data_IF_854632831889
#
_entry.id   IF_854632831889
#
_cell.length_a   1.000
_cell.length_b   1.000
_cell.length_c   1.000
_cell.angle_alpha   90.00
_cell.angle_beta   90.00
_cell.angle_gamma   90.00
#
_symmetry.space_group_name_H-M   'P 1'
#
loop_
_entity.id
_entity.type
_entity.pdbx_description
1 polymer ?
#
# COMPACT_ATOMS: atom_id res chain seq x y z
N UNK A 1 16.73 0.54 0.98
CA UNK A 1 16.08 -1.05 0.92
C UNK A 1 14.63 -0.94 0.00
N UNK A 2 13.92 -0.11 0.18
CA UNK A 2 12.76 -0.05 0.01
C UNK A 2 12.58 0.78 -1.77
N UNK A 3 13.17 1.86 -1.71
CA UNK A 3 13.92 2.35 -2.56
C UNK A 3 14.56 1.59 -3.72
N UNK A 4 15.53 1.00 -3.56
CA UNK A 4 16.48 -0.41 -4.19
C UNK A 4 15.19 -1.07 -4.87
N UNK A 5 14.33 -1.87 -4.05
CA UNK A 5 13.85 -2.65 -4.64
C UNK A 5 12.55 -1.86 -5.51
N UNK A 6 12.26 -0.49 -5.68
CA UNK A 6 11.31 -0.39 -6.57
C UNK A 6 12.25 0.03 -7.74
N UNK A 7 13.80 0.59 -7.52
CA UNK A 7 14.45 0.59 -8.56
C UNK A 7 14.45 -0.78 -10.00
N UNK A 8 14.70 -1.96 -8.42
CA UNK A 8 14.54 -3.22 -9.07
C UNK A 8 13.57 -3.80 -10.30
N UNK A 9 12.78 -3.62 -9.40
CA UNK A 9 11.03 -3.94 -10.47
C UNK A 9 11.15 -2.85 -11.72
N UNK A 10 11.12 -1.59 -11.72
CA UNK A 10 11.15 -0.47 -12.61
C UNK A 10 12.24 -0.49 -13.87
N UNK A 11 13.50 -1.29 -12.84
CA UNK A 11 14.40 -2.00 -14.08
C UNK A 11 14.44 -2.69 -14.89
N UNK A 12 13.52 -3.55 -15.07
CA UNK A 12 13.27 -5.16 -15.76
C UNK A 12 12.36 -4.52 -16.73
N UNK A 13 11.80 -3.21 -16.39
CA UNK A 13 10.24 -2.63 -17.93
C UNK A 13 11.09 -0.96 -17.91
N UNK A 14 11.99 -0.73 -17.63
CA UNK A 14 12.05 0.46 -18.23
C UNK A 14 13.38 0.18 -19.19
N UNK A 15 14.06 1.28 -20.04
CA UNK A 15 15.02 1.48 -21.06
C UNK A 15 16.09 1.42 -20.14
N UNK A 16 17.31 0.70 -20.32
CA UNK A 16 18.69 0.37 -19.68
C UNK A 16 19.29 2.14 -19.27
N UNK A 17 19.32 2.28 -18.37
CA UNK A 17 19.83 3.60 -17.66
C UNK A 17 18.86 4.95 -17.50
N UNK A 18 18.05 4.47 -17.65
CA UNK A 18 16.60 5.27 -17.55
C UNK A 18 15.91 5.52 -15.97
N UNK A 19 16.53 4.59 -15.78
CA UNK A 19 15.53 4.39 -13.94
C UNK A 19 16.46 5.39 -13.62
N UNK A 20 16.01 6.20 -12.54
CA UNK A 20 15.94 7.14 -11.46
C UNK A 20 16.05 7.45 -10.35
N UNK A 21 16.32 8.12 -8.97
CA UNK A 21 15.64 8.40 -7.69
C UNK A 21 15.95 9.80 -8.48
N UNK A 22 14.66 10.33 -8.31
CA UNK A 22 14.09 11.74 -8.34
C UNK A 22 14.46 12.72 -6.99
N UNK A 23 13.92 11.95 -5.95
CA UNK A 23 13.89 12.20 -4.65
C UNK A 23 13.97 11.14 -3.48
N UNK A 24 14.91 11.21 -2.78
CA UNK A 24 15.08 10.26 -1.56
C UNK A 24 15.62 11.03 -0.64
N UNK A 25 14.12 10.17 0.29
CA UNK A 25 13.85 10.48 1.82
C UNK A 25 13.68 11.74 2.28
N UNK A 26 12.65 12.24 1.40
CA UNK A 26 12.01 13.78 1.58
C UNK A 26 11.30 13.80 2.52
N UNK A 27 11.14 14.72 3.11
CA UNK A 27 9.91 14.64 4.64
C UNK A 27 8.51 15.17 3.87
N UNK A 28 7.67 14.71 3.59
CA UNK A 28 6.59 15.05 3.79
C UNK A 28 5.41 15.03 4.82
N UNK A 29 4.67 15.99 4.92
CA UNK A 29 3.68 16.00 6.01
C UNK A 29 2.39 15.88 5.63
N UNK A 30 1.36 15.02 6.08
CA UNK A 30 -0.01 15.18 5.91
C UNK A 30 -1.14 15.26 7.08
N UNK A 31 -2.00 14.99 7.02
CA UNK A 31 -2.98 15.57 7.87
C UNK A 31 -2.51 14.81 9.21
N UNK A 32 -2.11 13.76 9.58
CA UNK A 32 -1.60 13.57 10.61
C UNK A 32 -0.73 12.55 10.77
N UNK A 33 0.15 12.20 9.85
CA UNK A 33 1.25 11.75 10.03
C UNK A 33 2.63 12.40 8.70
N UNK A 34 3.60 11.98 9.51
CA UNK A 34 4.97 12.76 8.51
C UNK A 34 5.39 11.25 7.50
N UNK A 35 5.64 11.27 6.72
CA UNK A 35 6.32 10.31 5.64
C UNK A 35 7.79 10.62 5.15
N UNK A 36 8.72 9.75 5.17
CA UNK A 36 9.91 9.84 4.28
C UNK A 36 9.02 9.29 3.03
N UNK A 37 9.45 10.32 2.18
CA UNK A 37 8.92 10.06 0.53
C UNK A 37 9.88 9.49 -0.53
N UNK A 38 10.49 9.07 -1.37
CA UNK A 38 11.17 8.83 -2.14
C UNK A 38 10.20 8.52 -3.38
N UNK A 39 11.06 9.50 -4.73
CA UNK A 39 10.57 9.09 -5.96
C UNK A 39 11.47 8.21 -6.93
N UNK A 40 10.85 7.80 -7.57
CA UNK A 40 11.81 6.79 -8.71
C UNK A 40 10.56 6.42 -9.85
N UNK A 41 12.04 7.27 -10.95
CA UNK A 41 11.17 7.69 -12.19
C UNK A 41 12.00 6.54 -13.73
N UNK A 42 11.56 6.45 -14.15
CA UNK A 42 12.39 5.21 -15.44
C UNK A 42 10.95 5.69 -17.08
N UNK A 43 11.67 5.31 -18.17
CA UNK A 43 10.74 5.26 -19.20
C UNK A 43 10.90 3.82 -19.93
N UNK A 44 9.28 3.68 -19.99
CA UNK A 44 8.85 2.44 -20.08
C UNK A 44 9.98 1.92 -21.70
N UNK A 45 10.10 0.81 -21.78
CA UNK A 45 11.10 0.07 -22.88
C UNK A 45 10.05 0.10 -23.30
N UNK A 46 9.56 -0.13 -24.93
CA UNK A 46 9.40 -0.14 -26.14
C UNK A 46 8.77 -1.42 -26.60
N UNK A 47 7.05 -1.30 -26.13
CA UNK A 47 6.36 -2.55 -26.12
C UNK A 47 5.79 -3.05 -24.81
N UNK A 48 6.51 -2.50 -23.56
CA UNK A 48 5.80 -2.57 -22.33
C UNK A 48 4.44 -1.56 -22.00
N UNK A 49 3.33 -2.39 -21.50
CA UNK A 49 2.11 -1.29 -21.33
C UNK A 49 2.10 -1.18 -19.39
N UNK A 50 1.94 0.22 -19.19
CA UNK A 50 1.72 0.27 -17.58
C UNK A 50 0.88 -0.99 -17.10
N UNK A 51 0.11 -1.66 -17.65
CA UNK A 51 -0.65 -2.74 -16.65
C UNK A 51 0.36 -3.94 -16.69
N UNK A 52 1.21 -4.21 -17.55
CA UNK A 52 2.19 -5.17 -17.50
C UNK A 52 2.97 -4.90 -16.34
N UNK A 53 4.04 -3.41 -16.39
CA UNK A 53 4.45 -2.96 -14.80
C UNK A 53 4.04 -3.34 -13.67
N UNK A 54 2.86 -3.06 -13.64
CA UNK A 54 2.15 -3.11 -12.57
C UNK A 54 1.68 -4.56 -12.29
N UNK A 55 1.30 -5.23 -13.15
CA UNK A 55 1.27 -6.54 -12.63
C UNK A 55 2.40 -7.16 -12.14
N UNK A 56 3.22 -6.99 -12.89
CA UNK A 56 4.68 -7.65 -12.82
C UNK A 56 5.22 -6.91 -11.42
N UNK A 57 5.17 -6.07 -11.06
CA UNK A 57 6.08 -5.09 -9.62
C UNK A 57 4.44 -5.15 -8.25
N UNK A 58 3.56 -6.21 -8.69
CA UNK A 58 2.53 -6.28 -7.46
C UNK A 58 3.11 -7.26 -6.88
N UNK A 59 2.96 -7.43 -5.52
CA UNK A 59 2.57 -6.35 -4.46
C UNK A 59 3.79 -5.66 -4.21
N UNK A 60 3.41 -4.12 -3.68
CA UNK A 60 4.30 -2.93 -3.50
C UNK A 60 5.22 -3.37 -2.21
N UNK A 61 6.46 -3.26 -2.61
CA UNK A 61 7.61 -3.16 -1.61
C UNK A 61 7.45 -2.79 -0.45
N UNK A 62 6.27 -1.92 -0.45
CA UNK A 62 6.07 -1.09 1.38
C UNK A 62 5.12 -1.61 1.80
N UNK A 63 4.55 -3.20 1.42
CA UNK A 63 3.27 -3.64 2.18
C UNK A 63 3.65 -5.02 2.30
N UNK A 64 5.25 -5.16 1.50
CA UNK A 64 5.58 -6.74 1.77
C UNK A 64 6.64 -6.57 2.67
N UNK A 65 7.79 -5.93 2.14
CA UNK A 65 9.40 -6.48 2.64
C UNK A 65 10.26 -6.36 1.66
N UNK A 66 11.55 -6.60 2.17
CA UNK A 66 12.69 -7.01 1.47
C UNK A 66 13.42 -8.33 1.89
N UNK A 67 13.89 -9.25 1.13
CA UNK A 67 13.53 -9.71 -0.46
C UNK A 67 12.01 -9.94 -0.51
N UNK A 68 11.43 -9.04 -1.62
CA UNK A 68 9.87 -9.17 -1.80
C UNK A 68 9.57 -10.86 -1.47
N UNK A 69 9.91 -11.45 -2.36
CA UNK A 69 9.28 -12.89 -2.19
C UNK A 69 9.24 -13.46 -0.91
N UNK A 70 10.32 -13.66 -0.10
CA UNK A 70 10.52 -14.62 1.19
C UNK A 70 9.53 -13.28 2.13
N UNK A 71 9.95 -11.96 1.70
CA UNK A 71 8.84 -11.25 2.87
C UNK A 71 6.87 -11.73 2.90
N UNK A 72 6.87 -12.20 1.18
CA UNK A 72 5.51 -12.54 0.99
C UNK A 72 5.03 -13.73 1.60
N UNK A 73 5.89 -14.91 1.12
CA UNK A 73 6.19 -16.12 1.74
C UNK A 73 6.14 -16.25 3.62
N UNK A 74 6.56 -15.53 4.55
CA UNK A 74 6.55 -14.83 5.64
C UNK A 74 5.25 -14.40 6.34
N UNK A 75 4.62 -13.53 5.23
CA UNK A 75 3.40 -12.76 5.23
C UNK A 75 2.47 -14.02 5.23
N UNK A 76 2.23 -15.23 4.25
CA UNK A 76 1.48 -15.93 4.29
C UNK A 76 2.08 -17.20 5.39
N UNK A 77 2.89 -17.29 6.03
CA UNK A 77 3.28 -18.33 6.98
C UNK A 77 2.27 -17.49 8.84
N UNK A 78 2.26 -16.08 8.71
CA UNK A 78 1.90 -15.79 9.65
C UNK A 78 0.32 -15.00 9.56
N UNK A 79 0.25 -14.47 8.73
CA UNK A 79 -1.36 -14.88 8.32
C UNK A 79 -2.66 -15.70 8.46
N UNK A 80 -3.12 -15.55 9.75
CA UNK A 80 -4.54 -16.48 9.23
C UNK A 80 -5.55 -16.50 8.28
N UNK A 81 -5.28 -15.48 7.55
CA UNK A 81 -6.24 -15.18 6.63
C UNK A 81 -5.68 -14.80 5.68
N UNK A 82 -6.59 -14.69 4.33
CA UNK A 82 -5.65 -14.08 3.03
C UNK A 82 -6.05 -12.29 3.39
N UNK A 83 -5.27 -11.66 2.82
CA UNK A 83 -5.60 -9.78 2.63
C UNK A 83 -6.60 -9.27 1.94
N UNK A 84 -7.13 -10.31 1.10
CA UNK A 84 -8.39 -9.67 -0.03
C UNK A 84 -8.27 -8.63 -0.76
N UNK A 85 -8.67 -7.48 -0.71
CA UNK A 85 -8.47 -5.95 -0.96
C UNK A 85 -7.47 -5.40 -0.48
N UNK A 86 -6.81 -5.55 0.76
CA UNK A 86 -5.70 -4.88 1.39
C UNK A 86 -4.62 -5.50 0.68
N UNK A 87 -3.65 -4.28 1.14
CA UNK A 87 -2.55 -3.94 0.06
C UNK A 87 -2.22 -4.69 -1.10
N UNK A 88 -3.30 -4.89 -1.72
CA UNK A 88 -4.00 -4.96 -3.38
C UNK A 88 -3.08 -3.15 -4.05
N UNK A 89 -3.63 -3.82 -5.73
CA UNK A 89 -3.72 -1.68 -6.11
C UNK A 89 -5.06 -2.11 -6.12
N UNK A 90 -5.43 -0.66 -6.44
CA UNK A 90 -6.32 0.10 -7.14
C UNK A 90 -6.25 0.72 -8.54
N UNK A 91 -6.98 0.91 -9.25
CA UNK A 91 -6.12 1.34 -10.83
C UNK A 91 -6.81 2.37 -11.40
N UNK A 92 -6.63 3.07 -11.89
CA UNK A 92 -7.40 3.69 -13.44
C UNK A 92 -6.69 3.96 -14.47
N UNK A 93 -6.80 3.12 -15.55
CA UNK A 93 -6.36 3.00 -16.61
C UNK A 93 -6.89 3.71 -17.82
N UNK A 94 -6.34 4.66 -18.58
CA UNK A 94 -7.14 5.42 -19.64
C UNK A 94 -6.90 4.57 -20.99
N UNK A 95 -5.43 4.15 -21.10
CA UNK A 95 -4.89 3.37 -22.76
C UNK A 95 -3.85 2.79 -22.36
N UNK A 96 -2.89 2.34 -23.10
CA UNK A 96 -1.92 1.37 -22.93
C UNK A 96 -0.90 1.70 -21.93
N UNK A 97 -0.34 2.89 -22.20
CA UNK A 97 0.59 3.85 -22.01
C UNK A 97 0.44 4.70 -21.11
N UNK A 98 -0.82 4.84 -20.10
CA UNK A 98 -1.35 5.90 -18.78
C UNK A 98 -2.14 4.89 -18.10
N UNK A 99 -1.78 4.77 -17.09
CA UNK A 99 -2.22 4.16 -15.69
C UNK A 99 -1.90 4.63 -14.34
N UNK A 100 -2.53 4.88 -13.81
CA UNK A 100 -2.83 5.71 -12.43
C UNK A 100 -2.92 4.51 -10.92
N UNK A 101 -2.43 4.70 -10.08
CA UNK A 101 -2.58 3.52 -9.24
C UNK A 101 -2.02 3.65 -7.63
N UNK A 102 -3.10 3.17 -6.92
CA UNK A 102 -2.69 3.97 -5.70
C UNK A 102 -2.67 2.01 -4.77
N UNK A 103 -1.80 1.81 -3.65
CA UNK A 103 -1.81 0.68 -2.61
C UNK A 103 -3.14 0.90 -1.70
N UNK A 104 -3.95 -0.23 -1.74
CA UNK A 104 -5.73 -0.49 -1.16
C UNK A 104 -5.10 -0.14 0.30
N UNK A 105 -4.41 0.80 0.88
CA UNK A 105 -3.60 1.14 2.36
C UNK A 105 -5.08 1.96 2.60
N UNK A 106 -5.53 1.92 4.05
CA UNK A 106 -6.81 2.55 5.28
C UNK A 106 -7.86 2.59 4.30
N UNK A 107 -8.47 1.47 3.40
CA UNK A 107 -9.04 1.26 2.46
C UNK A 107 -10.16 -0.14 3.57
N UNK A 108 -11.21 0.14 3.58
CA UNK A 108 -12.51 -0.52 3.64
C UNK A 108 -13.22 -1.55 3.34
N UNK A 109 -13.41 -2.68 3.09
CA UNK A 109 -13.61 -3.51 2.29
C UNK A 109 -15.12 -3.86 2.91
N UNK A 110 -16.20 -4.19 2.32
CA UNK A 110 -17.26 -4.44 2.69
C UNK A 110 -17.52 -6.29 2.15
N UNK A 111 -17.53 -6.99 2.92
CA UNK A 111 -18.11 -8.18 2.70
C UNK A 111 -19.06 -9.16 3.79
N UNK A 112 -20.24 -9.78 3.26
CA UNK A 112 -21.02 -10.86 4.18
C UNK A 112 -21.54 -10.02 4.85
N UNK A 113 -21.84 -8.42 4.76
CA UNK A 113 -22.45 -7.35 5.63
C UNK A 113 -21.65 -7.18 6.94
N UNK A 114 -20.33 -7.35 6.69
CA UNK A 114 -19.47 -6.82 7.81
C UNK A 114 -17.95 -6.09 7.14
N UNK A 115 -17.94 -4.82 7.48
CA UNK A 115 -17.13 -4.14 7.36
C UNK A 115 -15.43 -4.68 7.83
N UNK A 116 -14.74 -4.96 7.07
CA UNK A 116 -13.08 -5.09 7.32
C UNK A 116 -12.41 -3.75 7.03
N UNK A 117 -11.25 -3.68 8.10
CA UNK A 117 -10.39 -2.70 8.40
C UNK A 117 -9.07 -3.23 8.88
N UNK A 118 -7.64 -2.99 8.10
CA UNK A 118 -6.74 -3.57 8.23
C UNK A 118 -5.58 -2.55 8.78
N UNK A 119 -4.65 -2.79 9.52
CA UNK A 119 -3.44 -1.90 9.55
C UNK A 119 -1.84 -3.20 9.62
N UNK A 120 -1.13 -2.05 9.54
CA UNK A 120 -0.22 -3.07 9.75
C UNK A 120 1.20 -2.13 9.50
N UNK A 121 2.73 -2.18 9.61
CA UNK A 121 3.97 -2.25 9.86
C UNK A 121 5.10 -2.40 9.69
N UNK A 122 5.81 -1.81 9.02
CA UNK A 122 7.10 -2.45 8.45
C UNK A 122 7.96 -2.97 9.47
N UNK A 123 8.64 -4.21 9.71
CA UNK A 123 9.25 -4.97 10.99
C UNK A 123 10.91 -4.96 10.16
N UNK A 124 11.70 -3.86 11.54
CA UNK A 124 12.65 -4.04 11.35
C UNK A 124 13.40 -4.92 12.34
N UNK A 125 14.87 -5.08 12.01
CA UNK A 125 15.48 -5.92 13.48
C UNK A 125 15.36 -5.01 14.74
N UNK A 126 15.25 -3.66 14.58
CA UNK A 126 15.28 -3.08 15.49
C UNK A 126 14.01 -2.04 15.46
N UNK A 127 12.85 -2.87 15.53
CA UNK A 127 11.37 -2.35 16.06
C UNK A 127 11.12 -3.09 17.76
N UNK A 128 10.75 -2.75 17.95
CA UNK A 128 9.93 -3.13 19.03
C UNK A 128 8.40 -3.10 18.66
N UNK A 129 8.15 -4.47 19.34
CA UNK A 129 6.93 -5.38 19.06
C UNK A 129 5.71 -4.12 19.74
N UNK A 130 5.51 -3.24 20.61
CA UNK A 130 4.55 -2.67 20.96
C UNK A 130 4.74 -1.35 20.57
N UNK A 131 5.60 -0.97 19.89
CA UNK A 131 5.84 0.44 19.21
C UNK A 131 5.31 0.12 17.98
N UNK A 132 5.23 -1.31 17.17
CA UNK A 132 4.30 -1.18 15.82
C UNK A 132 3.10 -1.70 16.16
N UNK A 133 2.53 -2.49 16.86
CA UNK A 133 1.26 -2.42 17.46
C UNK A 133 0.51 -1.16 17.90
N UNK A 134 1.08 -0.28 18.66
CA UNK A 134 0.71 1.06 18.34
C UNK A 134 0.37 1.69 17.27
N UNK A 135 1.33 2.01 16.21
CA UNK A 135 1.74 2.63 15.42
C UNK A 135 0.09 2.10 14.03
N UNK A 136 0.05 0.90 14.11
CA UNK A 136 -0.93 0.05 13.60
C UNK A 136 -2.39 0.42 13.92
N UNK A 137 -2.65 0.30 15.01
CA UNK A 137 -3.70 1.51 16.09
C UNK A 137 -4.03 2.52 15.35
N UNK A 138 -3.14 3.42 15.45
CA UNK A 138 -2.81 4.83 15.21
C UNK A 138 -3.30 4.96 13.96
N UNK A 139 -2.63 3.78 12.77
CA UNK A 139 -3.39 3.91 11.75
C UNK A 139 -4.53 3.47 11.61
N UNK A 140 -5.20 2.33 12.21
CA UNK A 140 -6.74 2.66 11.80
C UNK A 140 -7.71 3.43 12.32
N UNK A 141 -7.28 3.42 13.92
CA UNK A 141 -7.98 4.71 15.17
C UNK A 141 -8.49 5.75 14.09
N UNK A 142 -8.69 6.15 13.76
CA UNK A 142 -9.36 7.48 12.88
C UNK A 142 -10.71 7.26 12.22
N UNK A 143 -10.75 5.70 11.17
CA UNK A 143 -11.93 5.04 10.92
C UNK A 143 -12.10 4.69 11.76
N UNK A 144 -11.87 3.45 12.21
CA UNK A 144 -12.66 3.28 13.41
C UNK A 144 -13.62 4.30 14.46
N UNK A 145 -12.99 4.98 14.99
CA UNK A 145 -13.31 6.38 15.31
C UNK A 145 -14.68 7.03 14.70
N UNK A 146 -14.55 7.09 13.72
CA UNK A 146 -15.17 7.34 12.32
C UNK A 146 -16.52 6.70 12.43
N UNK A 147 -16.52 5.85 12.74
CA UNK A 147 -17.26 3.97 12.22
C UNK A 147 -18.31 4.17 13.37
N UNK A 148 -17.64 4.18 14.64
CA UNK A 148 -18.06 4.33 15.72
C UNK A 148 -18.67 5.08 16.06
N UNK A 149 -18.41 6.44 15.68
CA UNK A 149 -19.73 7.86 15.87
C UNK A 149 -20.80 7.90 14.90
N UNK A 150 -20.45 7.57 14.05
CA UNK A 150 -21.72 7.31 12.92
C UNK A 150 -22.78 5.70 12.78
N UNK A 151 -22.62 4.77 13.56
CA UNK A 151 -23.02 3.88 14.06
C UNK A 151 -24.13 4.05 15.15
N UNK A 152 -23.98 5.41 15.91
CA UNK A 152 -24.97 5.98 16.59
C UNK A 152 -25.95 6.76 16.67
N UNK A 153 -25.58 7.39 15.04
CA UNK A 153 -26.81 7.71 14.19
C UNK A 153 -27.76 7.05 13.71
N UNK A 154 -28.27 5.73 13.60
CA UNK A 154 -28.68 4.80 12.72
C UNK A 154 -29.72 4.42 14.23
N UNK A 155 -30.09 5.25 15.11
CA UNK A 155 -31.09 4.73 15.90
C UNK A 155 -32.15 5.79 15.73
N UNK A 156 -32.39 6.68 15.23
CA UNK A 156 -33.95 7.44 14.60
C UNK A 156 -34.52 7.41 13.45
N UNK A 157 -35.26 6.49 13.45
CA UNK A 157 -36.65 7.00 12.50
C UNK A 157 -36.14 7.04 11.28
N UNK A 158 -36.03 5.94 10.17
CA UNK A 158 -36.23 5.95 8.56
C UNK A 158 -37.88 7.18 8.81
N UNK A 159 -38.26 8.55 8.19
CA UNK A 159 -39.69 8.48 7.82
C UNK A 159 -40.31 7.57 6.89
N UNK A 160 -41.63 7.10 6.98
CA UNK A 160 -42.50 6.39 6.38
C UNK A 160 -42.88 7.46 5.13
#
# INVERSE_FOLDING_TARGET
>A
MITDLLRNDLGQFCETGSVRVTELCGLHSFGNVHHLVSTVEGQLAPGVTAGQMLLASSPGGSITGAPKRRAVEIIAELESHARGAYCGSLFVMANADWLQSSIAIRTLEVRDKALHCWGGGGITASSSWESEHQETLDKVGPIMETLASKAQCSGSSMPS
#
